data_IF_990948569876
#
_entry.id   IF_990948569876
#
_cell.length_a   1.000
_cell.length_b   1.000
_cell.length_c   1.000
_cell.angle_alpha   90.00
_cell.angle_beta   90.00
_cell.angle_gamma   90.00
#
_symmetry.space_group_name_H-M   'P 1'
#
loop_
_entity.id
_entity.type
_entity.pdbx_description
1 polymer ?
#
# COMPACT_ATOMS: atom_id res chain seq x y z
N UNK A 1 -6.80 26.40 -10.10
CA UNK A 1 -6.00 25.66 -10.00
C UNK A 1 -6.35 24.31 -11.04
N UNK A 2 -5.20 24.62 -12.15
CA UNK A 2 -4.89 23.47 -12.94
C UNK A 2 -5.40 21.98 -12.86
N UNK A 3 -6.14 21.27 -13.18
CA UNK A 3 -6.71 19.69 -13.01
C UNK A 3 -5.17 19.15 -14.28
N UNK A 4 -3.51 19.14 -13.44
CA UNK A 4 -2.92 18.41 -14.00
C UNK A 4 -2.53 16.88 -13.14
N UNK A 5 -2.49 15.82 -14.12
CA UNK A 5 -2.22 14.31 -13.83
C UNK A 5 -0.96 14.43 -12.91
N UNK A 6 -1.04 13.69 -11.71
CA UNK A 6 0.43 13.76 -10.77
C UNK A 6 0.39 12.67 -10.34
N UNK A 7 1.46 12.35 -9.90
CA UNK A 7 1.41 11.01 -8.90
C UNK A 7 2.68 10.95 -7.65
N UNK A 8 2.17 10.35 -6.30
CA UNK A 8 2.91 10.93 -5.19
C UNK A 8 3.17 9.25 -4.70
N UNK A 9 4.39 9.30 -3.96
CA UNK A 9 4.50 7.99 -2.99
C UNK A 9 4.35 8.40 -1.44
N UNK A 10 4.29 7.09 -1.04
CA UNK A 10 3.91 7.80 0.81
C UNK A 10 3.75 5.94 1.55
N UNK A 11 3.95 6.04 2.74
CA UNK A 11 4.30 4.93 3.72
C UNK A 11 2.53 5.03 3.88
N UNK A 12 1.71 5.70 3.09
CA UNK A 12 -0.11 5.74 3.57
C UNK A 12 -0.44 5.26 5.43
N UNK A 13 0.61 5.67 6.01
CA UNK A 13 -0.08 5.37 7.45
C UNK A 13 -0.53 6.48 8.22
N UNK A 14 -1.08 7.44 7.81
CA UNK A 14 -1.37 8.53 8.39
C UNK A 14 -2.87 9.15 7.73
N UNK A 15 -3.98 9.14 8.20
CA UNK A 15 -4.96 9.81 8.18
C UNK A 15 -5.31 11.26 6.72
N UNK A 16 -4.61 12.11 6.99
CA UNK A 16 -4.22 12.95 5.80
C UNK A 16 -3.97 12.69 4.67
N UNK A 17 -3.67 11.02 4.17
CA UNK A 17 -3.73 10.57 2.72
C UNK A 17 -4.76 10.44 2.03
N UNK A 18 -5.82 9.57 3.06
CA UNK A 18 -7.51 9.25 3.13
C UNK A 18 -7.95 10.38 2.71
N UNK A 19 -7.86 11.52 3.08
CA UNK A 19 -8.30 13.20 3.25
C UNK A 19 -8.04 13.78 1.59
N UNK A 20 -6.22 13.32 1.12
CA UNK A 20 -6.10 14.13 -0.15
C UNK A 20 -6.41 12.91 -1.49
N UNK A 21 -7.05 11.91 -1.27
CA UNK A 21 -7.31 10.75 -2.06
C UNK A 21 -9.09 11.07 -1.61
N UNK A 22 -9.59 11.72 -1.06
CA UNK A 22 -11.26 12.10 -1.11
C UNK A 22 -11.19 13.26 -1.74
N UNK A 23 -10.60 14.54 -1.38
CA UNK A 23 -10.46 15.53 -2.34
C UNK A 23 -10.08 15.29 -4.05
N UNK A 24 -8.83 14.41 -4.02
CA UNK A 24 -9.00 14.29 -5.31
C UNK A 24 -10.54 14.06 -6.43
N UNK A 25 -10.80 12.63 -6.17
CA UNK A 25 -12.27 12.10 -5.87
C UNK A 25 -13.42 13.07 -6.28
N UNK A 26 -13.35 14.09 -5.35
CA UNK A 26 -14.14 15.00 -5.29
C UNK A 26 -13.80 15.82 -6.53
N UNK A 27 -12.83 16.11 -6.94
CA UNK A 27 -12.21 17.21 -7.70
C UNK A 27 -12.16 16.35 -8.97
N UNK A 28 -12.77 15.07 -9.54
CA UNK A 28 -13.29 14.24 -10.16
C UNK A 28 -12.13 13.69 -11.14
N UNK A 29 -10.84 13.78 -10.43
CA UNK A 29 -9.64 12.74 -10.52
C UNK A 29 -9.99 11.10 -10.90
N UNK A 30 -9.61 10.79 -12.12
CA UNK A 30 -9.49 9.01 -12.11
C UNK A 30 -7.92 8.82 -11.44
N UNK A 31 -8.49 7.85 -10.31
CA UNK A 31 -7.43 7.85 -9.02
C UNK A 31 -7.02 5.97 -9.38
N UNK A 32 -5.47 6.05 -9.91
CA UNK A 32 -4.98 4.30 -9.76
C UNK A 32 -4.25 4.39 -8.26
N UNK A 33 -4.70 3.33 -7.42
CA UNK A 33 -4.04 3.26 -6.43
C UNK A 33 -2.99 2.25 -6.60
N UNK A 34 -1.28 2.21 -5.68
CA UNK A 34 -0.95 1.18 -6.21
C UNK A 34 -0.19 0.78 -4.64
N UNK A 35 -0.78 -0.45 -4.19
CA UNK A 35 -0.37 -0.67 -2.62
C UNK A 35 0.21 -1.51 -2.65
N UNK A 36 1.73 -1.90 -2.04
CA UNK A 36 2.71 -2.80 -1.96
C UNK A 36 2.57 -2.98 -0.87
N UNK A 37 2.38 -4.19 -0.10
CA UNK A 37 2.67 -4.81 1.10
C UNK A 37 3.43 -6.51 1.56
N UNK A 38 4.11 -6.36 2.35
CA UNK A 38 4.26 -7.68 2.57
C UNK A 38 4.14 -8.46 3.58
N UNK A 39 4.01 -9.91 3.41
CA UNK A 39 3.13 -11.00 4.32
C UNK A 39 3.43 -10.22 6.08
N UNK A 40 4.04 -10.07 6.15
CA UNK A 40 4.57 -9.73 7.71
C UNK A 40 5.48 -8.59 7.84
N UNK A 41 5.08 -7.59 9.44
CA UNK A 41 5.83 -6.23 9.47
C UNK A 41 7.56 -7.17 9.98
N UNK A 42 7.47 -8.41 10.43
CA UNK A 42 8.99 -8.78 10.66
C UNK A 42 9.66 -8.77 9.21
N UNK A 43 9.23 -8.96 8.03
CA UNK A 43 10.34 -8.66 6.91
C UNK A 43 10.62 -7.57 6.91
N UNK A 44 9.40 -6.32 6.79
CA UNK A 44 10.16 -4.62 6.90
C UNK A 44 10.86 -4.60 7.95
N UNK A 45 10.94 -5.24 9.17
CA UNK A 45 11.77 -5.27 10.54
C UNK A 45 13.47 -5.65 9.73
N UNK A 46 13.53 -6.50 9.25
CA UNK A 46 14.89 -7.22 8.73
C UNK A 46 15.51 -6.30 8.09
N UNK A 47 14.88 -6.29 6.63
CA UNK A 47 14.72 -5.00 5.48
C UNK A 47 15.51 -3.60 6.22
N UNK A 48 14.86 -3.04 6.90
CA UNK A 48 15.56 -1.68 7.57
C UNK A 48 16.64 -1.65 9.07
N UNK A 49 16.86 -3.23 9.29
CA UNK A 49 17.88 -3.24 9.85
C UNK A 49 18.75 -3.76 9.31
N UNK A 50 19.11 -4.68 8.06
CA UNK A 50 20.19 -4.76 7.21
C UNK A 50 20.32 -3.35 6.42
N UNK A 51 19.29 -2.59 6.47
CA UNK A 51 19.72 -1.30 5.71
C UNK A 51 20.45 -0.20 6.52
N UNK A 52 20.23 -0.59 7.72
CA UNK A 52 20.98 0.42 9.25
C UNK A 52 22.03 -0.18 9.13
N UNK A 53 22.43 -1.49 8.98
CA UNK A 53 23.75 -2.27 9.42
C UNK A 53 24.52 -1.65 8.25
N UNK A 54 23.87 -1.44 7.14
CA UNK A 54 24.67 -1.41 5.68
C UNK A 54 24.85 0.07 5.61
N UNK A 55 24.56 1.30 6.50
CA UNK A 55 25.10 2.34 7.00
C UNK A 55 23.66 3.73 6.32
N UNK A 56 22.36 2.93 6.40
CA UNK A 56 21.03 3.88 6.15
C UNK A 56 20.83 4.36 7.77
N UNK A 57 19.49 5.47 7.83
CA UNK A 57 18.95 5.68 8.91
C UNK A 57 18.41 4.55 9.87
N UNK A 58 18.79 4.71 11.07
CA UNK A 58 17.86 4.44 12.29
C UNK A 58 16.19 4.29 12.15
N UNK A 59 15.37 3.40 12.14
CA UNK A 59 13.48 3.69 12.02
C UNK A 59 13.21 2.53 13.55
N UNK A 60 12.97 3.15 14.41
CA UNK A 60 12.05 2.42 15.83
C UNK A 60 11.64 1.25 15.22
N UNK A 61 11.59 -0.45 15.71
CA UNK A 61 11.02 -1.11 15.37
C UNK A 61 9.10 -1.05 15.38
N UNK A 62 9.23 -0.50 16.77
CA UNK A 62 7.88 -0.13 17.15
C UNK A 62 7.00 0.92 15.98
N UNK A 63 7.69 2.03 15.06
CA UNK A 63 7.20 2.59 14.51
C UNK A 63 7.51 2.14 12.94
N UNK A 64 7.79 0.96 12.73
CA UNK A 64 7.97 -0.33 11.64
C UNK A 64 6.21 -0.58 11.24
N UNK A 65 6.96 -1.58 12.87
CA UNK A 65 5.18 -2.91 13.28
C UNK A 65 3.75 -1.45 13.24
N UNK A 66 3.70 -0.72 13.94
CA UNK A 66 2.76 0.80 13.86
C UNK A 66 2.21 0.95 12.49
N UNK A 67 3.59 1.41 11.48
CA UNK A 67 2.96 1.54 10.05
C UNK A 67 2.39 0.81 9.28
N UNK A 68 3.16 -0.55 9.42
CA UNK A 68 2.45 -1.78 8.86
C UNK A 68 0.49 -1.59 8.82
N UNK A 69 0.44 -1.60 10.12
CA UNK A 69 -0.90 -2.14 9.98
C UNK A 69 -1.90 -0.87 10.27
N UNK A 70 -1.20 0.33 10.27
CA UNK A 70 -1.75 1.40 9.93
C UNK A 70 -1.92 1.65 8.40
N UNK A 71 -1.04 1.46 7.83
CA UNK A 71 -1.39 1.22 5.65
C UNK A 71 -2.01 0.77 5.44
N UNK A 72 -1.96 -0.70 6.28
CA UNK A 72 -3.12 -2.04 5.58
C UNK A 72 -4.81 -1.39 5.76
N UNK A 73 -4.97 -0.90 7.15
CA UNK A 73 -6.37 -0.35 7.51
C UNK A 73 -6.57 0.78 6.53
N UNK A 74 -5.44 2.04 6.35
CA UNK A 74 -5.97 3.35 5.51
C UNK A 74 -6.36 2.57 3.95
N UNK A 75 -5.30 1.46 3.44
CA UNK A 75 -5.22 0.91 2.05
C UNK A 75 -6.85 0.49 2.11
N UNK A 76 -7.19 -0.39 2.59
CA UNK A 76 -9.03 -1.21 3.03
C UNK A 76 -9.54 0.17 2.96
N UNK A 77 -9.50 1.40 3.19
CA UNK A 77 -10.43 2.71 3.04
C UNK A 77 -9.90 3.19 1.47
N UNK A 78 -9.29 3.21 1.07
CA UNK A 78 -8.67 4.23 0.07
C UNK A 78 -9.01 3.08 -1.12
N UNK A 79 -9.38 1.92 -1.26
CA UNK A 79 -9.44 0.81 -1.93
C UNK A 79 -11.12 1.14 -2.21
N UNK A 80 -11.70 1.11 -1.17
CA UNK A 80 -13.53 1.88 -1.56
C UNK A 80 -13.61 3.17 -2.10
N UNK A 81 -12.63 4.15 -2.42
CA UNK A 81 -13.09 5.43 -2.81
C UNK A 81 -12.27 5.59 -4.55
N UNK A 82 -11.17 5.10 -4.05
CA UNK A 82 -10.23 5.20 -5.74
C UNK A 82 -11.09 4.37 -6.63
N UNK A 83 -10.57 4.81 -8.22
CA UNK A 83 -11.32 4.21 -9.96
C UNK A 83 -10.60 2.57 -9.37
N UNK A 84 -9.42 2.66 -8.95
CA UNK A 84 -8.81 1.73 -9.46
C UNK A 84 -7.42 1.23 -8.45
N UNK A 85 -7.36 -0.06 -7.44
CA UNK A 85 -6.40 -0.30 -7.00
C UNK A 85 -5.89 -1.96 -7.13
N UNK A 86 -4.53 -1.62 -7.44
CA UNK A 86 -3.16 -2.87 -7.93
C UNK A 86 -2.84 -3.32 -6.71
N UNK A 87 -2.92 -4.48 -6.36
CA UNK A 87 -1.81 -5.03 -4.98
C UNK A 87 -1.15 -5.97 -5.07
N UNK A 88 0.08 -5.48 -4.86
CA UNK A 88 1.30 -5.97 -4.81
C UNK A 88 1.86 -6.23 -3.80
N UNK A 89 2.17 -8.18 -3.69
CA UNK A 89 2.96 -9.22 -2.11
C UNK A 89 4.39 -8.54 -2.30
N UNK A 90 5.03 -8.43 -1.95
CA UNK A 90 6.88 -8.12 -1.97
C UNK A 90 7.62 -8.54 -0.93
N UNK A 91 7.12 -10.04 -0.40
CA UNK A 91 7.45 -10.58 0.28
C UNK A 91 8.58 -11.35 0.31
N UNK A 92 9.12 -12.11 -0.78
CA UNK A 92 10.14 -12.70 -1.42
C UNK A 92 11.26 -11.84 -1.58
N UNK A 93 12.51 -11.78 -0.72
CA UNK A 93 13.68 -10.93 -1.28
C UNK A 93 14.27 -11.38 -2.64
N UNK A 94 14.87 -10.20 -3.18
CA UNK A 94 15.34 -10.35 -4.30
C UNK A 94 14.44 -10.92 -5.41
N UNK A 95 13.53 -10.99 -5.48
CA UNK A 95 12.48 -10.65 -6.44
C UNK A 95 11.53 -9.24 -6.89
N UNK A 96 10.89 -8.93 -7.82
CA UNK A 96 10.15 -8.18 -8.19
C UNK A 96 8.62 -8.05 -7.34
N UNK A 97 8.26 -7.17 -6.99
CA UNK A 97 6.62 -7.05 -6.50
C UNK A 97 6.12 -7.77 -7.04
N UNK A 98 5.00 -9.04 -6.85
CA UNK A 98 4.01 -9.31 -7.72
C UNK A 98 2.62 -8.53 -7.12
N UNK A 99 1.94 -8.70 -8.74
CA UNK A 99 0.66 -8.02 -8.70
C UNK A 99 0.24 -9.43 -8.37
N UNK A 100 -0.64 -9.12 -7.15
CA UNK A 100 -1.57 -10.30 -7.06
C UNK A 100 -3.03 -9.99 -7.09
N UNK A 101 -3.33 -8.92 -6.95
CA UNK A 101 -5.09 -8.85 -7.33
C UNK A 101 -4.96 -6.91 -7.81
N UNK A 102 -6.23 -6.83 -8.74
CA UNK A 102 -6.82 -6.08 -8.70
C UNK A 102 -8.15 -5.42 -8.76
N UNK A 103 -8.38 -4.53 -8.16
CA UNK A 103 -9.49 -4.29 -7.45
C UNK A 103 -10.06 -2.81 -8.06
N UNK A 104 -11.83 -2.66 -8.42
CA UNK A 104 -12.20 -1.58 -9.34
C UNK A 104 -13.58 -1.52 -8.36
N UNK A 105 -13.54 -0.23 -7.90
CA UNK A 105 -14.87 0.48 -7.22
C UNK A 105 -15.33 -0.66 -6.02
N UNK A 106 -14.63 -0.51 -5.42
CA UNK A 106 -14.09 -1.02 -4.02
C UNK A 106 -14.17 -2.69 -4.04
N UNK A 107 -14.86 -3.63 -5.39
CA UNK A 107 -14.57 -5.08 -5.52
C UNK A 107 -13.95 -5.47 -5.75
N UNK A 108 -13.05 -6.94 -5.91
CA UNK A 108 -12.04 -7.50 -6.20
C UNK A 108 -12.64 -7.93 -7.70
N UNK A 109 -11.67 -7.42 -8.84
CA UNK A 109 -12.44 -7.17 -10.19
C UNK A 109 -11.25 -8.54 -11.04
N UNK A 110 -9.87 -8.63 -10.34
CA UNK A 110 -9.31 -9.17 -10.94
C UNK A 110 -7.80 -10.11 -10.12
N UNK A 111 -8.32 -11.39 -9.84
CA UNK A 111 -6.72 -12.28 -9.08
C UNK A 111 -5.88 -12.72 -9.98
N UNK A 112 -4.51 -12.91 -10.00
CA UNK A 112 -3.17 -13.21 -10.38
C UNK A 112 -2.78 -14.06 -9.95
N UNK A 113 -2.40 -13.94 -8.71
CA UNK A 113 -2.18 -15.21 -7.99
C UNK A 113 -2.98 -16.45 -7.82
N UNK A 114 -2.05 -17.42 -7.45
CA UNK A 114 -3.63 -18.78 -7.57
C UNK A 114 -4.13 -18.87 -5.88
N UNK A 115 -3.16 -18.66 -4.89
CA UNK A 115 -3.95 -17.92 -3.25
C UNK A 115 -3.65 -16.47 -3.56
N UNK A 116 -4.27 -15.69 -2.78
CA UNK A 116 -4.03 -14.30 -2.33
C UNK A 116 -3.80 -14.66 -0.28
N UNK A 117 -2.16 -13.71 -0.59
CA UNK A 117 -1.93 -13.98 1.26
C UNK A 117 -2.76 -13.72 2.14
N UNK A 118 -2.75 -14.00 3.14
CA UNK A 118 -3.74 -13.75 4.23
C UNK A 118 -3.86 -12.31 4.27
N UNK A 119 -2.83 -11.30 4.43
CA UNK A 119 -3.41 -9.96 4.46
C UNK A 119 -3.98 -9.20 3.44
N UNK A 120 -4.13 -10.09 2.57
CA UNK A 120 -4.96 -9.17 1.50
C UNK A 120 -6.55 -9.32 1.94
N UNK A 121 -6.96 -10.45 2.87
CA UNK A 121 -8.03 -9.97 3.57
C UNK A 121 -8.53 -9.06 4.45
N UNK A 122 -7.62 -7.99 4.85
CA UNK A 122 -7.15 -7.11 5.97
C UNK A 122 -7.79 -5.99 4.51
N UNK A 123 -7.83 -6.21 3.22
CA UNK A 123 -7.78 -5.42 2.31
C UNK A 123 -9.94 -5.02 1.91
N UNK A 124 -10.36 -6.54 2.02
CA UNK A 124 -11.38 -6.73 1.44
C UNK A 124 -12.65 -6.35 2.22
#
# INVERSE_FOLDING_TARGET
EEKKNFVFETVFSSDEKLEFIRKAKDAGFFIRFFFVCTEKPSINVLRVTNRFLTGGHEVPISKIVTRYYKSLANAAVAISIVDRAYIYDNSVDNQLPKLICRMVDGALYKQYAEILPNWVQELL
#
